data_IF_403342973019
#
_entry.id   IF_403342973019
#
_cell.length_a   1.000
_cell.length_b   1.000
_cell.length_c   1.000
_cell.angle_alpha   90.00
_cell.angle_beta   90.00
_cell.angle_gamma   90.00
#
_symmetry.space_group_name_H-M   'P 1'
#
loop_
_entity.id
_entity.type
_entity.pdbx_description
1 polymer ?
#
# COMPACT_ATOMS: atom_id res chain seq x y z
N UNK A 1 24.18 -8.58 -20.13
CA UNK A 1 24.70 -9.58 -18.83
C UNK A 1 23.52 -9.21 -17.76
N UNK A 2 23.14 -10.92 -17.83
CA UNK A 2 21.55 -10.85 -16.43
C UNK A 2 22.71 -10.70 -14.81
N UNK A 3 22.69 -9.81 -14.43
CA UNK A 3 23.13 -9.80 -12.90
C UNK A 3 22.11 -10.13 -12.00
N UNK A 4 22.94 -11.00 -11.31
CA UNK A 4 21.39 -11.55 -10.04
C UNK A 4 21.13 -10.36 -8.79
N UNK A 5 19.65 -10.73 -8.44
CA UNK A 5 19.46 -10.17 -7.37
C UNK A 5 20.47 -10.03 -6.13
N UNK A 6 21.41 -10.51 -6.10
CA UNK A 6 22.29 -10.58 -5.20
C UNK A 6 23.31 -9.60 -5.41
N UNK A 7 23.84 -9.53 -7.02
CA UNK A 7 24.89 -8.99 -7.36
C UNK A 7 24.58 -7.05 -6.99
N UNK A 8 23.01 -7.04 -7.59
CA UNK A 8 22.54 -5.70 -7.69
C UNK A 8 22.08 -4.96 -6.11
N UNK A 9 21.91 -6.01 -5.40
CA UNK A 9 22.04 -5.54 -3.74
C UNK A 9 22.97 -5.22 -3.68
N UNK A 10 23.88 -5.96 -3.40
CA UNK A 10 25.93 -5.20 -3.55
C UNK A 10 25.85 -4.08 -4.00
N UNK A 11 25.75 -4.13 -5.00
CA UNK A 11 25.98 -2.92 -5.55
C UNK A 11 25.22 -1.59 -4.92
N UNK A 12 24.43 -1.87 -5.13
CA UNK A 12 23.11 -0.67 -3.96
C UNK A 12 23.81 -0.76 -2.66
N UNK A 13 24.07 -1.52 -1.64
CA UNK A 13 24.94 -1.55 -0.59
C UNK A 13 25.87 -0.65 -0.42
N UNK A 14 26.69 -1.03 -1.25
CA UNK A 14 28.33 -0.41 -1.58
C UNK A 14 27.78 1.16 -1.24
N UNK A 15 26.72 1.97 -2.28
CA UNK A 15 26.33 3.18 -2.31
C UNK A 15 25.77 3.93 -1.56
N UNK A 16 25.09 3.09 -0.52
CA UNK A 16 23.95 3.34 0.51
C UNK A 16 23.87 2.86 1.85
N UNK A 17 24.68 3.47 2.61
CA UNK A 17 25.48 2.48 3.96
C UNK A 17 24.40 2.21 4.66
N UNK A 18 23.15 2.74 4.94
CA UNK A 18 21.93 2.51 5.98
C UNK A 18 20.82 2.22 5.26
N UNK A 19 21.00 1.32 3.88
CA UNK A 19 20.27 0.31 3.56
C UNK A 19 20.26 -0.80 4.14
N UNK A 20 18.66 -1.52 4.45
CA UNK A 20 18.61 -2.81 4.64
C UNK A 20 17.65 -3.62 4.22
N UNK A 21 17.61 -4.82 4.31
CA UNK A 21 16.28 -5.92 3.79
C UNK A 21 15.06 -5.71 5.02
N UNK A 22 14.06 -5.49 4.16
CA UNK A 22 12.85 -6.18 5.11
C UNK A 22 12.20 -6.61 4.58
N UNK A 23 11.52 -7.73 5.41
CA UNK A 23 10.76 -8.87 4.43
C UNK A 23 9.23 -8.13 4.33
N UNK A 24 8.61 -8.62 3.71
CA UNK A 24 7.44 -7.97 3.01
C UNK A 24 6.17 -8.98 2.29
N UNK A 25 5.27 -8.55 2.39
CA UNK A 25 4.16 -9.02 1.95
C UNK A 25 4.29 -9.26 0.79
N UNK A 26 4.06 -10.76 -0.61
CA UNK A 26 4.23 -10.65 -1.71
C UNK A 26 2.29 -11.02 -2.48
N UNK A 27 2.18 -9.46 -3.23
CA UNK A 27 0.51 -10.11 -3.53
C UNK A 27 1.00 -11.43 -4.40
N UNK A 28 -0.06 -12.33 -4.43
CA UNK A 28 -0.05 -13.70 -5.58
C UNK A 28 -1.50 -13.91 -6.31
N UNK A 29 -2.14 -12.50 -6.05
CA UNK A 29 -3.91 -12.97 -6.50
C UNK A 29 -4.61 -13.04 -5.11
N UNK A 30 -6.05 -13.10 -5.98
CA UNK A 30 -6.97 -12.61 -5.20
C UNK A 30 -8.17 -13.52 -5.57
N UNK A 31 -9.45 -13.69 -5.28
CA UNK A 31 -10.51 -14.66 -5.36
C UNK A 31 -11.61 -13.65 -4.61
N UNK A 32 -12.54 -13.10 -5.22
CA UNK A 32 -13.56 -12.68 -5.33
C UNK A 32 -14.85 -13.95 -4.88
N UNK A 33 -15.77 -13.88 -3.86
CA UNK A 33 -16.33 -15.29 -3.47
C UNK A 33 -17.33 -13.83 -3.20
N UNK A 34 -18.61 -13.56 -4.07
CA UNK A 34 -19.53 -13.18 -3.79
C UNK A 34 -20.52 -14.69 -2.64
N UNK A 35 -21.31 -13.83 -2.13
CA UNK A 35 -21.84 -14.35 -1.04
C UNK A 35 -22.72 -15.51 -2.11
N UNK A 36 -22.98 -17.19 -1.22
CA UNK A 36 -23.70 -17.92 -2.35
C UNK A 36 -25.11 -17.99 -1.75
N UNK A 37 -25.93 -19.00 -1.76
CA UNK A 37 -27.31 -19.19 -1.36
C UNK A 37 -27.00 -19.21 0.32
N UNK A 38 -25.75 -19.75 0.62
CA UNK A 38 -25.52 -19.93 2.12
C UNK A 38 -25.12 -18.31 2.68
N UNK A 39 -25.50 -18.08 3.61
CA UNK A 39 -26.09 -16.51 4.91
C UNK A 39 -24.20 -16.01 4.58
N UNK A 40 -23.47 -16.37 4.02
CA UNK A 40 -21.90 -15.88 3.60
C UNK A 40 -22.31 -14.75 3.49
N UNK A 41 -21.49 -13.66 4.14
CA UNK A 41 -21.25 -12.51 3.57
C UNK A 41 -20.28 -12.21 2.31
N UNK A 42 -20.37 -11.71 1.09
CA UNK A 42 -19.10 -11.71 0.04
C UNK A 42 -18.31 -10.70 0.44
N UNK A 43 -17.41 -11.52 0.55
CA UNK A 43 -15.70 -11.55 0.78
C UNK A 43 -14.45 -11.88 -0.49
N UNK A 44 -13.19 -10.88 0.27
CA UNK A 44 -12.18 -10.93 -0.48
C UNK A 44 -11.14 -12.34 -0.12
N UNK A 45 -10.63 -13.18 -0.52
CA UNK A 45 -9.58 -14.01 -0.38
C UNK A 45 -8.60 -13.27 -1.22
N UNK A 46 -7.31 -12.92 0.01
CA UNK A 46 -6.05 -12.29 -1.11
C UNK A 46 -4.67 -13.48 -0.67
N UNK A 47 -4.42 -14.05 -2.23
CA UNK A 47 -3.07 -15.05 -1.84
C UNK A 47 -1.73 -14.21 -1.55
N UNK A 48 -1.65 -14.39 -0.77
CA UNK A 48 -0.21 -13.54 0.29
C UNK A 48 0.97 -15.05 0.14
N UNK A 49 2.08 -14.51 -0.68
CA UNK A 49 3.23 -15.20 -0.38
C UNK A 49 4.40 -14.33 0.66
N UNK A 50 5.15 -14.65 0.84
CA UNK A 50 6.43 -13.68 1.74
C UNK A 50 7.79 -13.07 0.09
N UNK A 51 8.29 -11.95 0.06
CA UNK A 51 9.27 -11.45 -0.34
C UNK A 51 9.90 -10.69 0.66
N UNK A 52 10.99 -9.66 0.17
CA UNK A 52 11.73 -8.72 0.51
C UNK A 52 12.43 -7.49 -0.12
N UNK A 53 12.66 -6.92 0.60
CA UNK A 53 13.19 -5.09 -0.15
C UNK A 53 14.76 -5.44 -1.43
N UNK A 54 14.89 -6.54 -0.51
CA UNK A 54 16.19 -7.13 -2.07
C UNK A 54 15.95 -7.44 -2.72
N UNK A 55 14.63 -8.35 -3.22
CA UNK A 55 14.43 -8.92 -4.12
C UNK A 55 13.30 -8.06 -5.17
N UNK A 56 12.74 -6.53 -4.93
CA UNK A 56 12.41 -5.52 -4.57
C UNK A 56 13.18 -4.91 -5.46
N UNK A 57 14.62 -4.39 -5.01
CA UNK A 57 15.60 -4.02 -5.76
C UNK A 57 15.85 -4.82 -7.09
N UNK A 58 16.05 -5.68 -6.88
CA UNK A 58 16.49 -6.74 -8.17
C UNK A 58 15.96 -7.11 -9.17
N UNK A 59 14.33 -6.99 -8.98
CA UNK A 59 13.36 -7.37 -9.58
C UNK A 59 12.51 -5.79 -10.18
N UNK A 60 11.35 -5.45 -9.32
CA UNK A 60 10.34 -4.44 -9.96
C UNK A 60 10.97 -2.96 -10.02
N UNK A 61 12.55 -2.88 -9.85
CA UNK A 61 13.49 -1.80 -9.24
C UNK A 61 14.54 -1.90 -10.39
N UNK A 62 14.47 -2.81 -10.98
CA UNK A 62 15.48 -3.22 -11.99
C UNK A 62 15.40 -2.44 -13.43
N UNK A 63 16.53 -1.98 -14.19
CA UNK A 63 16.02 -1.19 -15.15
C UNK A 63 15.38 -2.17 -16.37
N UNK A 64 15.67 -3.19 -16.15
CA UNK A 64 15.23 -4.69 -17.10
C UNK A 64 13.30 -5.09 -16.52
N UNK A 65 13.33 -4.14 -15.48
CA UNK A 65 11.68 -4.83 -14.62
C UNK A 65 11.02 -5.60 -16.50
N UNK A 66 10.89 -4.84 -17.04
CA UNK A 66 9.85 -4.92 -18.29
C UNK A 66 9.82 -6.78 -18.64
N UNK A 67 11.37 -6.94 -19.05
CA UNK A 67 12.06 -8.62 -18.92
C UNK A 67 11.31 -9.64 -18.29
N UNK A 68 10.69 -9.40 -16.34
CA UNK A 68 10.30 -10.02 -15.84
C UNK A 68 8.74 -10.32 -16.10
N UNK A 69 8.63 -9.84 -16.92
CA UNK A 69 7.24 -9.77 -17.23
C UNK A 69 6.49 -11.42 -18.40
N UNK A 70 5.35 -11.45 -17.70
CA UNK A 70 5.02 -12.67 -18.87
C UNK A 70 3.61 -12.26 -19.82
N UNK A 71 3.15 -12.58 -20.91
CA UNK A 71 2.05 -12.26 -21.48
C UNK A 71 1.38 -12.93 -21.03
N UNK A 72 0.59 -12.39 -19.95
CA UNK A 72 -1.06 -12.95 -19.28
C UNK A 72 -2.13 -11.64 -18.97
N UNK A 73 -3.52 -11.96 -19.00
CA UNK A 73 -4.35 -10.59 -18.16
C UNK A 73 -4.85 -10.70 -17.09
N UNK A 74 -4.03 -11.93 -16.62
CA UNK A 74 -4.20 -12.23 -15.18
C UNK A 74 -2.93 -11.11 -14.65
N UNK A 75 -3.50 -10.52 -13.53
CA UNK A 75 -1.94 -9.29 -13.16
C UNK A 75 -0.79 -10.52 -12.44
N UNK A 76 -1.74 -11.41 -11.51
CA UNK A 76 -0.44 -12.36 -10.46
C UNK A 76 0.77 -13.25 -11.58
N UNK A 77 0.23 -13.67 -12.78
CA UNK A 77 0.46 -14.54 -13.90
C UNK A 77 1.62 -13.49 -14.34
N UNK A 78 1.31 -12.29 -14.78
CA UNK A 78 1.97 -11.41 -15.44
C UNK A 78 3.00 -10.56 -15.23
N UNK A 79 2.90 -10.75 -13.38
CA UNK A 79 3.95 -10.52 -12.67
C UNK A 79 4.56 -11.52 -11.63
N UNK A 80 4.42 -12.74 -12.12
CA UNK A 80 5.27 -14.20 -11.57
C UNK A 80 6.59 -14.31 -10.94
N UNK A 81 7.79 -13.57 -11.85
CA UNK A 81 8.48 -13.58 -12.03
C UNK A 81 9.24 -11.90 -11.32
N UNK A 82 8.05 -11.40 -10.64
CA UNK A 82 8.65 -10.53 -9.81
C UNK A 82 8.34 -10.37 -8.40
N UNK A 83 8.73 -9.44 -7.44
CA UNK A 83 8.48 -9.10 -5.95
C UNK A 83 7.55 -9.43 -5.49
N UNK A 84 7.35 -8.27 -6.23
CA UNK A 84 5.51 -7.66 -6.28
C UNK A 84 5.28 -7.38 -4.56
N UNK A 85 6.14 -6.68 -3.65
CA UNK A 85 5.83 -6.50 -2.30
C UNK A 85 4.60 -5.56 -2.51
N UNK A 86 3.22 -5.79 -1.71
CA UNK A 86 2.31 -5.39 -1.38
C UNK A 86 2.43 -4.24 -0.56
N UNK A 87 2.28 -3.03 -1.31
CA UNK A 87 2.28 -1.75 -0.27
C UNK A 87 0.79 -1.75 0.37
N UNK A 88 0.37 -0.53 1.38
CA UNK A 88 -1.32 -0.07 1.51
C UNK A 88 -1.09 1.54 1.39
N UNK A 89 -2.56 1.81 1.34
CA UNK A 89 -2.50 3.49 1.31
C UNK A 89 -3.97 3.65 1.81
N UNK A 90 -4.20 5.02 2.40
CA UNK A 90 -5.24 5.35 3.01
C UNK A 90 -5.93 6.66 2.41
N UNK A 91 -7.00 6.20 1.82
CA UNK A 91 -8.50 8.01 1.44
C UNK A 91 -8.72 7.64 2.64
N UNK A 92 -7.89 9.22 3.42
CA UNK A 92 -8.34 9.63 4.76
C UNK A 92 -9.80 10.67 4.47
N UNK A 93 -10.66 10.39 4.68
CA UNK A 93 -12.15 11.76 4.17
C UNK A 93 -12.13 11.96 6.22
N UNK A 94 -12.14 13.60 6.50
CA UNK A 94 -12.25 14.30 7.57
C UNK A 94 -13.95 14.45 7.75
N UNK A 95 -14.00 14.71 9.06
CA UNK A 95 -15.43 15.43 9.36
C UNK A 95 -16.13 16.49 7.95
N UNK A 96 -15.32 17.17 7.92
CA UNK A 96 -15.59 18.18 6.68
C UNK A 96 -15.30 18.13 5.18
N UNK A 97 -15.49 16.98 5.15
CA UNK A 97 -14.94 16.51 3.73
C UNK A 97 -14.03 16.63 2.97
N UNK A 98 -12.88 16.48 3.61
CA UNK A 98 -11.62 16.66 3.05
C UNK A 98 -10.99 15.71 3.05
N UNK A 99 -10.46 15.63 1.84
CA UNK A 99 -9.17 14.02 1.45
C UNK A 99 -7.88 14.58 1.72
N UNK A 100 -7.45 13.56 2.84
CA UNK A 100 -5.70 13.84 3.16
C UNK A 100 -5.18 13.33 1.87
N UNK A 101 -3.64 14.17 1.95
CA UNK A 101 -3.08 14.16 0.46
C UNK A 101 -1.46 14.29 1.44
N UNK A 102 -0.14 13.59 1.35
CA UNK A 102 1.33 13.85 1.64
C UNK A 102 1.78 14.47 0.10
N UNK A 103 2.75 15.29 0.00
CA UNK A 103 3.50 15.89 -0.52
C UNK A 103 5.27 15.09 -0.20
N UNK A 104 5.40 13.98 -0.71
CA UNK A 104 6.49 13.44 -0.41
C UNK A 104 7.93 14.21 -0.54
N UNK A 105 8.52 13.90 0.44
CA UNK A 105 10.16 14.84 0.90
C UNK A 105 11.06 14.53 -0.54
N UNK A 106 12.18 14.94 -0.84
CA UNK A 106 12.96 15.11 -1.75
C UNK A 106 14.65 13.92 -1.51
N UNK A 107 14.26 13.68 -0.27
CA UNK A 107 14.92 12.77 0.04
C UNK A 107 14.96 11.10 0.29
N UNK A 108 13.43 10.87 -0.63
CA UNK A 108 13.11 9.72 -0.88
C UNK A 108 13.40 9.04 -1.83
N UNK A 109 13.75 7.32 -1.69
CA UNK A 109 14.44 7.18 -2.94
C UNK A 109 13.48 6.48 -3.82
N UNK A 110 12.19 6.52 -4.08
CA UNK A 110 10.68 6.33 -4.98
C UNK A 110 9.95 7.94 -5.00
N UNK A 111 9.61 8.24 -5.87
CA UNK A 111 8.84 9.33 -6.58
C UNK A 111 9.13 10.72 -5.59
N UNK A 112 10.14 11.66 -5.35
CA UNK A 112 10.42 12.65 -4.58
C UNK A 112 9.95 13.88 -4.84
N UNK A 113 9.19 14.64 -4.36
CA UNK A 113 7.77 15.61 -4.57
C UNK A 113 6.42 15.44 -5.28
N UNK A 114 6.07 14.35 -5.23
CA UNK A 114 4.69 13.76 -5.82
C UNK A 114 3.98 13.27 -4.69
N UNK A 115 2.46 13.62 -5.01
CA UNK A 115 1.55 13.23 -4.17
C UNK A 115 1.41 11.77 -4.01
N UNK A 116 0.97 11.56 -2.30
CA UNK A 116 0.47 9.90 -1.88
C UNK A 116 -0.22 10.29 -1.12
N UNK A 117 -1.57 9.50 -1.02
CA UNK A 117 -2.33 9.29 0.30
C UNK A 117 -1.09 8.45 1.21
N UNK A 118 -1.09 8.73 2.64
CA UNK A 118 -0.93 8.52 3.68
C UNK A 118 -0.90 6.47 3.65
N UNK A 119 0.51 6.24 4.14
CA UNK A 119 0.09 4.47 3.64
C UNK A 119 1.76 4.17 3.55
N UNK A 120 1.99 3.15 3.82
CA UNK A 120 3.46 2.03 3.45
C UNK A 120 3.49 0.91 3.23
N UNK A 121 4.09 -0.05 4.24
CA UNK A 121 3.81 -1.47 4.00
C UNK A 121 3.65 -2.60 4.86
N UNK A 122 2.75 -3.60 5.26
CA UNK A 122 2.48 -4.33 6.28
C UNK A 122 3.76 -5.45 6.35
N UNK A 123 4.36 -5.69 7.92
CA UNK A 123 5.51 -6.17 7.51
C UNK A 123 5.23 -7.61 8.27
N UNK A 124 5.65 -8.99 7.74
CA UNK A 124 5.07 -9.99 8.22
C UNK A 124 5.82 -10.31 9.66
N UNK A 125 6.82 -9.19 10.12
CA UNK A 125 7.39 -9.96 11.04
C UNK A 125 6.73 -9.40 12.45
N UNK A 126 5.98 -8.05 12.37
CA UNK A 126 4.94 -7.71 13.27
C UNK A 126 4.07 -8.83 13.71
N UNK A 127 3.73 -9.80 13.18
CA UNK A 127 3.08 -10.90 13.39
C UNK A 127 3.69 -12.32 13.64
N UNK A 128 5.15 -12.08 13.25
CA UNK A 128 5.67 -13.49 14.28
C UNK A 128 6.35 -14.20 12.78
N UNK A 129 5.97 -13.91 11.94
CA UNK A 129 6.29 -14.36 10.14
C UNK A 129 7.57 -13.96 9.42
N UNK A 130 8.44 -14.97 10.39
CA UNK A 130 10.24 -14.49 9.82
C UNK A 130 10.66 -15.35 8.36
N UNK A 131 9.71 -16.57 8.00
CA UNK A 131 10.26 -16.99 6.82
C UNK A 131 9.44 -17.81 6.70
N UNK A 132 9.30 -18.93 5.12
CA UNK A 132 8.60 -19.29 4.48
C UNK A 132 8.19 -20.76 5.55
N UNK A 133 6.81 -20.76 5.85
CA UNK A 133 6.81 -22.64 6.44
C UNK A 133 6.35 -23.55 5.72
N UNK A 134 7.26 -24.29 5.92
CA UNK A 134 7.47 -25.59 5.23
C UNK A 134 6.43 -26.55 5.69
N UNK A 135 5.02 -26.64 6.35
CA UNK A 135 4.39 -27.36 6.54
C UNK A 135 2.94 -27.51 5.61
N UNK A 136 2.85 -28.51 5.77
CA UNK A 136 1.54 -28.79 4.41
C UNK A 136 0.65 -27.98 4.80
N UNK A 137 -0.04 -27.64 5.94
CA UNK A 137 -1.16 -26.65 6.35
C UNK A 137 -1.07 -25.57 7.32
N UNK A 138 -1.31 -24.20 6.76
CA UNK A 138 -1.08 -23.32 8.06
C UNK A 138 -2.15 -23.21 8.73
N UNK A 139 -2.44 -22.58 10.15
CA UNK A 139 -3.27 -22.98 10.77
C UNK A 139 -3.87 -21.65 10.40
N UNK A 140 -5.29 -22.22 10.57
CA UNK A 140 -6.64 -20.94 10.50
C UNK A 140 -6.14 -19.69 11.28
N UNK A 141 -5.62 -19.48 12.61
CA UNK A 141 -5.38 -18.64 13.00
C UNK A 141 -4.20 -17.70 12.42
N UNK A 142 -3.39 -18.06 11.75
CA UNK A 142 -2.33 -17.22 10.71
C UNK A 142 -3.21 -16.38 9.32
N UNK A 143 -3.98 -17.11 8.76
CA UNK A 143 -5.11 -16.45 8.07
C UNK A 143 -5.70 -15.34 9.06
N UNK A 144 -6.20 -15.33 9.95
CA UNK A 144 -6.50 -14.65 10.83
C UNK A 144 -5.68 -13.60 11.49
N UNK A 145 -4.34 -13.68 11.67
CA UNK A 145 -3.71 -12.60 12.32
C UNK A 145 -2.71 -11.70 10.95
N UNK A 146 -2.52 -12.52 9.64
CA UNK A 146 -2.44 -11.71 8.44
C UNK A 146 -3.33 -10.64 7.98
N UNK A 147 -4.44 -11.28 7.86
CA UNK A 147 -5.92 -10.67 7.72
C UNK A 147 -5.61 -9.02 8.88
N UNK A 148 -5.55 -9.53 10.26
CA UNK A 148 -5.76 -8.63 11.01
C UNK A 148 -4.41 -7.11 10.84
N UNK A 149 -3.28 -7.65 10.75
CA UNK A 149 -2.17 -7.10 10.19
C UNK A 149 -2.61 -6.20 8.94
N UNK A 150 -3.07 -6.73 8.27
CA UNK A 150 -3.40 -5.87 6.92
C UNK A 150 -4.69 -4.25 7.11
N UNK A 151 -5.10 -4.77 7.93
CA UNK A 151 -5.98 -3.41 8.52
C UNK A 151 -4.98 -2.64 9.95
N UNK A 152 -4.55 -3.06 10.85
CA UNK A 152 -3.97 -2.96 11.68
C UNK A 152 -2.58 -1.88 11.10
N UNK A 153 -2.14 -2.43 10.02
CA UNK A 153 -1.15 -1.67 9.82
C UNK A 153 -1.22 0.00 8.92
N UNK A 154 -2.54 -0.30 8.19
CA UNK A 154 -2.86 1.48 7.68
C UNK A 154 -3.59 2.24 8.84
N UNK A 155 -3.83 1.42 9.53
CA UNK A 155 -4.30 2.61 10.68
C UNK A 155 -3.15 3.13 11.29
N UNK A 156 -1.84 2.16 11.91
CA UNK A 156 -0.49 2.83 12.11
C UNK A 156 0.02 4.20 11.06
N UNK A 157 0.03 3.38 9.72
CA UNK A 157 0.69 4.03 8.96
C UNK A 157 -0.13 5.77 8.77
N UNK A 158 -1.07 5.61 9.02
CA UNK A 158 -2.58 7.23 9.12
C UNK A 158 -1.74 7.83 10.56
N UNK A 159 -1.32 7.53 11.09
CA UNK A 159 -1.25 7.76 12.66
C UNK A 159 0.15 8.40 12.79
N UNK A 160 1.06 7.43 11.87
CA UNK A 160 2.58 7.84 12.44
C UNK A 160 2.85 8.66 10.91
N UNK A 161 2.20 8.63 9.97
CA UNK A 161 2.22 9.83 8.92
C UNK A 161 1.95 11.11 9.32
N UNK A 162 0.38 10.97 9.88
CA UNK A 162 -0.17 12.49 9.85
C UNK A 162 -0.36 12.69 11.13
N UNK A 163 -0.24 12.08 12.37
CA UNK A 163 -0.13 12.17 14.09
C UNK A 163 -1.18 12.36 14.69
N UNK A 164 -2.34 12.41 13.81
CA UNK A 164 -3.89 12.10 14.40
C UNK A 164 -4.10 10.42 15.40
N UNK A 165 -4.71 10.54 16.67
CA UNK A 165 -5.23 9.61 17.38
C UNK A 165 -5.49 8.62 16.84
N UNK A 166 -5.02 7.26 16.93
CA UNK A 166 -6.21 6.07 16.22
C UNK A 166 -7.92 6.18 16.50
N UNK A 167 -8.45 6.71 17.79
CA UNK A 167 -9.51 7.01 18.13
C UNK A 167 -10.55 7.75 17.56
N UNK A 168 -9.41 8.78 16.53
CA UNK A 168 -10.47 9.74 15.63
C UNK A 168 -10.63 9.05 14.24
N UNK A 169 -10.23 7.66 13.80
CA UNK A 169 -10.12 7.02 12.84
C UNK A 169 -11.34 5.92 13.32
N UNK A 170 -12.46 6.23 12.16
CA UNK A 170 -12.81 4.63 11.88
C UNK A 170 -12.35 3.80 11.59
N UNK A 171 -13.08 2.53 11.70
CA UNK A 171 -12.47 1.11 11.20
C UNK A 171 -11.98 1.26 9.39
N UNK A 172 -11.10 0.68 9.21
CA UNK A 172 -10.72 0.93 7.64
C UNK A 172 -11.69 0.12 7.50
N UNK A 173 -12.05 0.50 5.78
CA UNK A 173 -13.07 -0.54 4.99
C UNK A 173 -12.10 -0.24 3.80
N UNK A 174 -12.02 -1.88 3.54
CA UNK A 174 -10.88 -2.32 2.30
C UNK A 174 -11.30 -2.17 1.17
N UNK A 175 -11.04 -0.82 -0.14
CA UNK A 175 -11.10 -0.54 -1.57
C UNK A 175 -11.17 -0.95 -2.87
N UNK A 176 -10.08 -1.72 -2.52
CA UNK A 176 -9.02 -3.04 -3.97
C UNK A 176 -8.06 -2.86 -3.62
N UNK A 177 -7.12 -3.52 -5.36
CA UNK A 177 -5.81 -2.75 -5.42
C UNK A 177 -5.37 -2.33 -6.75
N UNK A 178 -4.36 -1.57 -6.59
CA UNK A 178 -4.32 -0.83 -7.71
C UNK A 178 -2.95 -1.35 -7.56
N UNK A 179 -2.65 -1.39 -8.90
CA UNK A 179 -1.08 -1.84 -9.50
C UNK A 179 -0.71 -0.42 -10.28
N UNK A 180 0.62 -0.08 -10.28
CA UNK A 180 1.30 0.43 -11.28
C UNK A 180 1.54 0.35 -12.44
N UNK A 181 1.60 0.68 -13.60
CA UNK A 181 2.15 0.45 -14.91
C UNK A 181 3.81 0.37 -15.20
N UNK A 182 4.39 1.27 -14.27
CA UNK A 182 5.25 1.90 -13.85
C UNK A 182 6.36 0.66 -12.74
N UNK A 183 6.94 0.07 -12.81
CA UNK A 183 7.48 -1.35 -12.27
C UNK A 183 6.60 -2.22 -11.49
N UNK A 184 5.50 -2.30 -11.88
CA UNK A 184 4.52 -3.12 -11.50
C UNK A 184 3.50 -3.57 -10.02
N UNK A 185 4.93 -2.78 -8.68
CA UNK A 185 4.08 -2.65 -7.73
C UNK A 185 2.81 -2.65 -7.29
N UNK A 186 2.41 -3.97 -6.19
CA UNK A 186 0.58 -3.36 -6.35
C UNK A 186 0.36 -2.73 -4.90
N UNK A 187 -0.21 -2.20 -4.73
CA UNK A 187 -1.04 -1.86 -3.44
C UNK A 187 -2.58 -1.81 -3.17
N UNK A 188 -2.58 -2.14 -1.59
CA UNK A 188 -3.72 -2.45 -1.02
C UNK A 188 -4.17 -0.82 -0.94
N UNK A 189 -5.53 -0.48 -0.74
CA UNK A 189 -6.07 0.77 -0.78
C UNK A 189 -7.15 0.80 0.30
N UNK A 190 -7.44 1.60 0.71
CA UNK A 190 -8.08 1.16 2.22
C UNK A 190 -9.32 2.60 2.44
N UNK A 191 -10.44 2.92 2.71
CA UNK A 191 -11.15 4.24 3.20
C UNK A 191 -11.08 4.14 4.73
N UNK A 192 -10.99 5.26 5.06
CA UNK A 192 -10.84 5.60 6.44
C UNK A 192 -11.80 6.85 6.80
N UNK A 193 -13.01 7.17 7.67
CA UNK A 193 -13.16 8.54 8.45
C UNK A 193 -12.40 9.31 9.44
N UNK A 194 -12.42 10.15 9.44
CA UNK A 194 -11.53 10.87 10.19
C UNK A 194 -12.48 12.04 11.13
N UNK A 195 -13.01 11.79 12.43
CA UNK A 195 -13.75 12.80 13.26
C UNK A 195 -13.32 14.05 13.44
N UNK A 196 -12.19 14.34 13.14
CA UNK A 196 -11.43 15.51 13.07
C UNK A 196 -11.86 16.07 11.97
N UNK A 197 -12.11 17.87 11.76
CA UNK A 197 -11.96 18.26 10.97
C UNK A 197 -9.96 18.93 10.41
N UNK A 198 -10.46 19.25 9.16
CA UNK A 198 -8.95 19.48 8.16
C UNK A 198 -8.08 20.51 8.73
N UNK A 199 -8.68 21.30 9.49
CA UNK A 199 -7.73 22.52 10.22
C UNK A 199 -6.92 21.62 11.49
N UNK A 200 -7.80 20.64 12.41
CA UNK A 200 -7.47 20.08 13.39
C UNK A 200 -6.34 19.06 13.00
N UNK A 201 -6.68 18.40 11.90
CA UNK A 201 -5.56 16.87 11.38
C UNK A 201 -4.21 18.11 10.96
N UNK A 202 -4.26 19.13 10.48
CA UNK A 202 -3.15 20.36 10.52
C UNK A 202 -2.43 20.14 11.31
N UNK A 203 -2.83 20.28 12.65
CA UNK A 203 -2.45 21.03 13.87
C UNK A 203 -1.71 19.49 14.48
N UNK A 204 -2.02 18.59 14.55
CA UNK A 204 -1.39 17.29 14.46
C UNK A 204 -0.33 16.52 13.92
N UNK A 205 -0.62 17.10 12.66
CA UNK A 205 0.54 16.60 11.20
C UNK A 205 1.69 17.25 11.96
N UNK A 206 1.73 18.43 12.67
CA UNK A 206 3.40 19.48 13.27
C UNK A 206 4.30 18.45 14.29
N UNK A 207 3.48 17.29 14.78
CA UNK A 207 3.90 16.28 15.66
C UNK A 207 4.09 14.82 15.11
N UNK A 208 4.15 14.30 13.44
CA UNK A 208 3.71 12.91 13.22
C UNK A 208 5.33 12.93 12.84
N UNK A 209 5.80 10.93 13.49
CA UNK A 209 6.11 10.65 13.83
C UNK A 209 7.08 10.57 12.87
N UNK A 210 6.44 9.98 11.00
CA UNK A 210 7.71 10.13 9.80
C UNK A 210 7.37 11.48 9.37
N UNK A 211 7.63 12.42 10.14
CA UNK A 211 7.92 13.76 9.16
C UNK A 211 9.05 14.13 8.41
N UNK A 212 9.85 13.47 8.46
CA UNK A 212 10.73 13.19 7.54
C UNK A 212 10.30 12.89 6.15
N UNK A 213 9.49 12.12 5.99
CA UNK A 213 8.94 11.18 4.58
C UNK A 213 8.51 12.00 3.55
N UNK A 214 7.23 13.12 4.43
CA UNK A 214 6.21 14.07 3.68
C UNK A 214 7.14 15.76 3.91
N UNK A 215 6.78 16.45 3.11
CA UNK A 215 7.33 17.86 3.66
C UNK A 215 5.87 19.17 3.50
N UNK A 216 4.73 18.10 2.92
CA UNK A 216 3.60 18.66 3.35
C UNK A 216 2.17 18.02 3.74
N UNK A 217 1.25 18.52 4.47
CA UNK A 217 -0.35 17.85 4.72
C UNK A 217 -0.67 18.33 3.59
N UNK A 218 -1.40 18.20 3.01
CA UNK A 218 -2.77 18.70 1.77
C UNK A 218 -4.50 18.55 2.64
N UNK A 219 -5.29 19.36 2.45
CA UNK A 219 -6.51 18.70 2.82
C UNK A 219 -7.35 19.26 1.54
N UNK A 220 -7.70 18.47 0.34
CA UNK A 220 -8.22 18.33 -0.78
C UNK A 220 -9.96 18.34 -0.92
N UNK A 221 -10.84 18.96 -1.52
CA UNK A 221 -11.96 18.66 -2.04
C UNK A 221 -11.29 16.99 -3.25
N UNK A 222 -12.56 16.66 -3.90
CA UNK A 222 -12.75 15.64 -5.01
C UNK A 222 -11.82 16.27 -5.96
N UNK A 223 -12.45 17.87 -6.26
CA UNK A 223 -12.07 18.53 -7.41
C UNK A 223 -10.43 18.63 -7.59
N UNK A 224 -10.01 18.58 -6.62
CA UNK A 224 -8.08 19.06 -6.20
C UNK A 224 -7.64 18.18 -6.32
N UNK A 225 -8.25 16.85 -5.74
CA UNK A 225 -7.48 15.84 -5.32
C UNK A 225 -7.44 15.38 -7.01
N UNK A 226 -8.44 15.35 -8.69
CA UNK A 226 -8.56 14.66 -9.67
C UNK A 226 -7.36 15.85 -10.23
N UNK A 227 -6.87 17.09 -9.89
CA UNK A 227 -6.23 17.92 -10.36
C UNK A 227 -4.63 17.30 -10.00
N UNK A 228 -4.43 17.01 -8.80
CA UNK A 228 -3.20 16.64 -8.08
C UNK A 228 -2.69 15.15 -8.39
N UNK A 229 -3.97 14.31 -9.14
CA UNK A 229 -3.52 12.48 -9.70
C UNK A 229 -2.39 12.32 -10.53
N UNK A 230 -2.48 13.39 -11.50
CA UNK A 230 -1.82 13.73 -12.16
C UNK A 230 0.07 13.93 -12.06
N UNK A 231 -0.37 13.73 -10.83
CA UNK A 231 1.05 13.99 -9.99
C UNK A 231 0.99 12.81 -8.99
N UNK A 232 0.63 11.66 -8.57
CA UNK A 232 0.71 10.76 -8.09
C UNK A 232 1.21 9.30 -8.82
N UNK A 233 2.00 8.44 -8.08
CA UNK A 233 2.82 7.56 -8.40
C UNK A 233 1.19 6.17 -8.93
N UNK A 234 1.36 5.29 -9.81
CA UNK A 234 0.44 4.78 -10.84
C UNK A 234 -0.57 3.93 -9.95
N UNK A 235 -0.13 3.99 -8.73
CA UNK A 235 -0.96 2.76 -7.71
C UNK A 235 -1.96 3.99 -6.76
N UNK A 236 -1.54 5.09 -6.64
CA UNK A 236 -1.99 5.96 -5.80
C UNK A 236 -3.13 6.69 -6.98
N UNK A 237 -2.85 7.13 -8.01
CA UNK A 237 -4.25 7.28 -8.98
C UNK A 237 -5.25 6.27 -9.26
N UNK A 238 -4.61 4.93 -9.38
CA UNK A 238 -5.90 3.93 -8.95
C UNK A 238 -6.42 3.98 -7.59
N UNK A 239 -5.84 4.05 -6.62
CA UNK A 239 -6.47 4.24 -5.37
C UNK A 239 -7.59 5.58 -4.87
N UNK A 240 -7.15 6.45 -6.21
CA UNK A 240 -8.19 7.54 -5.98
C UNK A 240 -8.79 7.00 -7.24
N UNK A 241 -9.14 5.81 -8.37
CA UNK A 241 -9.80 5.69 -8.67
C UNK A 241 -11.02 4.85 -7.94
N UNK A 242 -10.26 3.58 -7.18
CA UNK A 242 -10.87 3.45 -6.57
C UNK A 242 -12.15 3.42 -5.27
N UNK A 243 -11.48 4.98 -4.98
CA UNK A 243 -12.12 5.88 -4.07
C UNK A 243 -13.83 6.91 -5.13
N UNK A 244 -12.88 7.01 -5.90
CA UNK A 244 -14.65 7.51 -6.74
C UNK A 244 -15.51 6.49 -7.02
N UNK A 245 -15.16 4.91 -7.34
CA UNK A 245 -16.08 4.05 -7.62
C UNK A 245 -17.00 3.54 -6.25
N UNK A 246 -16.28 3.58 -4.94
CA UNK A 246 -16.59 3.50 -3.89
C UNK A 246 -17.73 4.68 -3.65
N UNK A 247 -17.24 6.24 -3.85
CA UNK A 247 -18.06 7.04 -3.79
C UNK A 247 -19.25 7.43 -4.21
N UNK A 248 -19.43 6.71 -5.90
CA UNK A 248 -20.64 6.64 -6.76
C UNK A 248 -21.36 5.50 -6.35
N UNK A 249 -20.65 4.20 -5.87
CA UNK A 249 -21.96 3.04 -5.51
C UNK A 249 -22.19 3.59 -4.19
N UNK A 250 -21.66 4.50 -3.18
CA UNK A 250 -22.64 4.83 -2.30
C UNK A 250 -24.08 5.96 -2.65
N UNK A 251 -23.78 6.53 -3.97
CA UNK A 251 -24.88 7.41 -4.20
C UNK A 251 -26.51 6.99 -4.79
N UNK A 252 -25.86 5.74 -5.21
CA UNK A 252 -27.12 4.55 -5.75
C UNK A 252 -27.63 3.66 -4.72
N UNK A 253 -27.00 4.01 -3.89
CA UNK A 253 -27.91 2.85 -2.46
C UNK A 253 -28.55 3.74 -1.35
#
# INVERSE_FOLDING_TARGET
MFISVAQIWEQRSVQNKSLFNGNKFRYGGHVLRAGGESDDEPHVCLHLGLTDYRTFVGTNLSPLWEKFLVSSEDDFVLCQHTSSPLGNGAVVETIDNKILVLQRSNNVGEFPGYFVFPGGHPEPQEIGITSHQNVKELPDSININVSREMFDSIVREVVEEIGVPASSLSVPAFIGISRRDLNVRPAAFFFIKCNLDSKEVQQFYSSALDGYESTQLYSVSMIELENMASRMPGCHRGGFALYKLMVDTRKIT
#
